data_IF_607578457448
#
_entry.id   IF_607578457448
#
_cell.length_a   1.000
_cell.length_b   1.000
_cell.length_c   1.000
_cell.angle_alpha   90.00
_cell.angle_beta   90.00
_cell.angle_gamma   90.00
#
_symmetry.space_group_name_H-M   'P 1'
#
loop_
_entity.id
_entity.type
_entity.pdbx_description
1 polymer ?
#
# COMPACT_ATOMS: atom_id res chain seq x y z
N UNK A 1 -6.35 -1.21 18.71
CA UNK A 1 -6.43 -1.63 17.61
C UNK A 1 -5.46 -1.21 16.48
N UNK A 2 -4.58 -2.20 15.57
CA UNK A 2 -3.64 -2.01 14.66
C UNK A 2 -4.02 -2.35 13.29
N UNK A 3 -3.49 -2.32 11.92
CA UNK A 3 -3.99 -2.98 11.14
C UNK A 3 -4.38 -4.29 10.92
N UNK A 4 -3.24 -4.91 12.24
CA UNK A 4 -2.81 -6.53 12.56
C UNK A 4 -4.91 -7.03 12.02
N UNK A 5 -6.09 -6.12 12.41
CA UNK A 5 -7.05 -6.48 12.94
C UNK A 5 -8.06 -6.63 11.73
N UNK A 6 -7.56 -6.47 10.32
CA UNK A 6 -7.68 -6.44 9.43
C UNK A 6 -7.54 -7.65 8.48
N UNK A 7 -8.53 -8.09 7.62
CA UNK A 7 -8.51 -9.08 6.79
C UNK A 7 -8.90 -8.42 5.24
N UNK A 8 -8.19 -8.87 4.08
CA UNK A 8 -8.53 -8.20 2.92
C UNK A 8 -8.24 -9.36 1.86
N UNK A 9 -8.55 -9.33 0.67
CA UNK A 9 -8.86 -9.95 -0.79
C UNK A 9 -7.64 -9.89 -1.07
N UNK A 10 -6.97 -10.81 -1.26
CA UNK A 10 -5.67 -10.72 -2.66
C UNK A 10 -6.41 -10.88 -3.79
N UNK A 11 -5.69 -10.23 -4.63
CA UNK A 11 -5.88 -10.36 -6.55
C UNK A 11 -6.58 -11.81 -6.51
N UNK A 12 -5.99 -12.45 -6.63
CA UNK A 12 -6.66 -14.08 -6.67
C UNK A 12 -8.33 -14.35 -6.19
N UNK A 13 -8.73 -13.28 -5.13
CA UNK A 13 -9.76 -13.46 -4.52
C UNK A 13 -9.88 -14.30 -3.03
N UNK A 14 -8.57 -14.68 -2.53
CA UNK A 14 -8.29 -15.43 -1.25
C UNK A 14 -8.00 -14.17 -0.36
N UNK A 15 -9.09 -14.72 0.83
CA UNK A 15 -8.63 -13.84 2.13
C UNK A 15 -7.38 -13.90 3.17
N UNK A 16 -6.59 -12.70 3.05
CA UNK A 16 -5.90 -12.58 3.42
C UNK A 16 -5.62 -11.60 4.43
N UNK A 17 -5.25 -12.45 5.88
CA UNK A 17 -4.75 -11.46 7.06
C UNK A 17 -3.76 -10.67 7.08
N UNK A 18 -4.24 -9.20 7.53
CA UNK A 18 -2.81 -8.21 7.16
C UNK A 18 -2.01 -8.73 8.98
N UNK A 19 -2.43 -9.58 9.54
CA UNK A 19 -1.53 -10.38 10.89
C UNK A 19 -0.54 -10.96 10.15
N UNK A 20 -0.73 -11.25 9.30
CA UNK A 20 0.93 -12.26 8.43
C UNK A 20 1.77 -11.44 8.12
N UNK A 21 1.78 -10.30 8.28
CA UNK A 21 2.65 -9.00 7.89
C UNK A 21 2.72 -8.25 9.37
N UNK A 22 3.08 -9.40 10.40
CA UNK A 22 3.41 -8.55 11.33
C UNK A 22 4.73 -8.63 11.83
N UNK A 23 5.52 -8.01 12.41
CA UNK A 23 6.82 -7.43 12.24
C UNK A 23 7.16 -6.93 11.17
N UNK A 24 6.25 -6.42 9.73
CA UNK A 24 6.92 -5.75 8.62
C UNK A 24 6.72 -4.56 8.81
N UNK A 25 7.46 -3.65 8.50
CA UNK A 25 6.94 -2.08 8.04
C UNK A 25 6.29 -2.05 6.73
N UNK A 26 4.85 -1.55 6.47
CA UNK A 26 4.08 -1.58 5.64
C UNK A 26 3.77 -0.40 4.37
N UNK A 27 4.58 -0.24 3.63
CA UNK A 27 3.73 1.19 2.53
C UNK A 27 2.07 0.62 1.43
N UNK A 28 0.91 1.41 2.40
CA UNK A 28 -0.25 0.57 1.70
C UNK A 28 -0.44 1.74 0.83
N UNK A 29 -1.11 1.52 -0.52
CA UNK A 29 -1.16 2.14 -1.49
C UNK A 29 -2.23 1.87 -2.10
N UNK A 30 -3.22 3.07 -2.77
CA UNK A 30 -4.55 2.98 -3.33
C UNK A 30 -3.84 3.21 -5.07
N UNK A 31 -4.38 2.50 -5.79
CA UNK A 31 -3.64 2.68 -7.38
C UNK A 31 -4.41 2.75 -8.13
N UNK A 32 -3.77 2.83 -9.35
CA UNK A 32 -4.48 2.63 -10.89
C UNK A 32 -3.78 2.66 -11.80
N UNK A 33 -3.88 1.94 -13.01
CA UNK A 33 -3.47 1.76 -14.24
C UNK A 33 -3.19 2.67 -15.36
N UNK A 34 -4.61 4.08 -15.30
CA UNK A 34 -4.48 4.67 -15.88
C UNK A 34 -4.11 6.13 -15.43
N UNK A 35 -3.36 6.42 -14.34
CA UNK A 35 -3.26 7.53 -13.65
C UNK A 35 -1.86 8.38 -14.10
N UNK A 36 -1.74 9.74 -14.24
CA UNK A 36 -0.69 10.40 -14.33
C UNK A 36 0.35 9.79 -13.29
N UNK A 37 -0.21 9.84 -12.27
CA UNK A 37 0.82 8.74 -11.16
C UNK A 37 1.16 7.23 -11.39
N UNK A 38 0.65 6.99 -12.38
CA UNK A 38 0.70 5.15 -12.44
C UNK A 38 2.26 4.81 -13.04
N UNK A 39 3.31 5.99 -12.94
CA UNK A 39 4.86 5.64 -13.61
C UNK A 39 5.48 5.49 -11.95
N UNK A 40 4.69 5.98 -10.57
CA UNK A 40 5.21 5.50 -9.68
C UNK A 40 5.49 4.10 -9.24
N UNK A 41 4.94 3.22 -10.05
CA UNK A 41 4.71 1.95 -9.75
C UNK A 41 6.43 1.06 -10.34
N UNK A 42 7.28 2.00 -11.10
CA UNK A 42 8.57 1.91 -11.27
C UNK A 42 9.52 2.10 -9.97
N UNK A 43 9.36 3.09 -9.13
CA UNK A 43 9.80 3.32 -8.17
C UNK A 43 9.87 2.86 -6.63
N UNK A 44 7.95 2.60 -6.87
CA UNK A 44 7.59 1.78 -5.67
C UNK A 44 8.54 0.27 -5.74
N UNK A 45 8.50 -0.15 -7.31
CA UNK A 45 9.10 -1.28 -7.33
C UNK A 45 10.70 -1.65 -6.77
N UNK A 46 11.50 -0.37 -6.97
CA UNK A 46 12.49 -0.21 -6.65
C UNK A 46 12.50 -0.10 -5.31
N UNK A 47 11.88 0.27 -4.49
CA UNK A 47 12.15 0.62 -3.18
C UNK A 47 11.80 -0.74 -2.51
N UNK A 48 10.79 -2.25 -3.04
CA UNK A 48 10.39 -3.05 -3.05
C UNK A 48 11.79 -3.94 -2.49
N UNK A 49 12.20 -4.03 -3.95
CA UNK A 49 13.47 -4.30 -4.43
C UNK A 49 14.58 -4.39 -3.16
N UNK A 50 14.76 -2.97 -3.02
CA UNK A 50 15.76 -2.53 -2.23
C UNK A 50 16.05 -2.94 -0.47
N UNK A 51 14.38 -2.35 -0.17
CA UNK A 51 14.09 -3.22 1.46
C UNK A 51 13.39 -4.20 1.91
N UNK A 52 12.86 -5.40 0.58
CA UNK A 52 11.85 -6.30 1.12
C UNK A 52 12.98 -7.03 2.13
N UNK A 53 13.95 -7.32 2.02
CA UNK A 53 14.95 -7.76 2.85
C UNK A 53 15.27 -7.56 4.24
N UNK A 54 15.24 -6.39 4.35
CA UNK A 54 15.05 -5.65 5.90
C UNK A 54 13.81 -5.41 6.40
N UNK A 55 12.62 -5.97 5.69
CA UNK A 55 11.88 -6.25 6.09
C UNK A 55 10.43 -5.34 5.76
N UNK A 56 10.59 -4.84 4.75
CA UNK A 56 9.25 -3.83 4.03
C UNK A 56 8.16 -4.81 3.15
N UNK A 57 7.17 -4.30 3.48
CA UNK A 57 6.16 -5.05 2.17
C UNK A 57 5.29 -3.82 1.70
N UNK A 58 4.86 -4.00 0.91
CA UNK A 58 4.35 -3.15 -0.31
C UNK A 58 2.92 -3.72 -0.37
N UNK A 59 1.49 -2.98 -0.07
CA UNK A 59 0.36 -3.34 -0.19
C UNK A 59 -0.25 -2.77 -1.34
N UNK A 60 -0.51 -3.01 -2.91
CA UNK A 60 -1.19 -2.40 -3.77
C UNK A 60 -2.15 -3.00 -3.62
N UNK A 61 -3.22 -1.57 -3.50
CA UNK A 61 -5.21 -1.68 -3.79
C UNK A 61 -5.80 -0.92 -5.21
N UNK A 62 -5.37 -1.53 -5.94
CA UNK A 62 -6.20 -0.79 -6.99
C UNK A 62 -7.41 -0.57 -6.71
N UNK A 63 -8.15 1.30 -7.42
CA UNK A 63 -9.58 1.55 -6.98
C UNK A 63 -9.77 2.60 -8.06
N UNK A 64 -11.02 1.78 -8.09
CA UNK A 64 -11.05 2.98 -9.61
C UNK A 64 -12.44 3.89 -9.06
N UNK A 65 -12.43 4.89 -8.02
CA UNK A 65 -13.04 5.86 -7.74
C UNK A 65 -13.01 7.09 -8.51
N UNK A 66 -11.63 7.39 -8.70
CA UNK A 66 -10.95 8.32 -9.05
C UNK A 66 -10.96 8.74 -10.43
N UNK A 67 -11.65 9.34 -11.25
CA UNK A 67 -12.01 9.69 -12.77
C UNK A 67 -11.89 7.82 -13.35
N UNK A 68 -12.44 7.24 -12.79
CA UNK A 68 -12.18 5.45 -13.82
C UNK A 68 -11.46 5.23 -13.98
N UNK A 69 -10.07 5.45 -13.30
CA UNK A 69 -8.57 5.44 -13.87
C UNK A 69 -7.77 3.96 -13.21
N UNK A 70 -8.31 3.16 -12.96
CA UNK A 70 -8.68 1.58 -12.61
C UNK A 70 -9.16 0.82 -13.46
N UNK A 71 -9.54 0.90 -14.52
CA UNK A 71 -10.54 0.30 -15.05
C UNK A 71 -10.39 -1.78 -15.20
N UNK A 72 -11.31 -2.21 -15.90
CA UNK A 72 -11.01 -3.98 -16.11
C UNK A 72 -10.79 -4.36 -14.65
N UNK A 73 -11.07 -5.82 -15.03
CA UNK A 73 -10.79 -6.93 -13.77
C UNK A 73 -9.13 -7.13 -13.01
N UNK A 74 -9.90 -7.42 -11.66
CA UNK A 74 -8.41 -7.82 -11.35
C UNK A 74 -7.38 -8.50 -12.10
N UNK A 75 -7.66 -9.65 -12.67
CA UNK A 75 -6.35 -10.23 -13.84
C UNK A 75 -6.13 -9.29 -14.82
N UNK A 76 -7.33 -8.38 -15.21
CA UNK A 76 -6.16 -7.52 -16.26
C UNK A 76 -5.28 -6.37 -15.51
N UNK A 77 -5.84 -6.00 -14.10
CA UNK A 77 -5.17 -5.27 -13.52
C UNK A 77 -3.41 -5.99 -13.19
N UNK A 78 -3.59 -6.60 -12.53
CA UNK A 78 -2.97 -7.49 -12.33
C UNK A 78 -1.70 -8.16 -13.36
N UNK A 79 -2.41 -8.40 -14.42
CA UNK A 79 -1.00 -8.80 -15.82
C UNK A 79 -0.57 -7.30 -16.48
N UNK A 80 -1.20 -6.14 -16.38
CA UNK A 80 -1.12 -4.73 -16.73
C UNK A 80 0.23 -4.48 -15.92
N UNK A 81 0.37 -4.56 -14.42
CA UNK A 81 1.43 -4.34 -13.99
C UNK A 81 2.68 -5.38 -14.04
N UNK A 82 2.61 -6.38 -14.12
CA UNK A 82 3.31 -6.98 -13.97
C UNK A 82 4.37 -7.22 -15.11
N UNK A 83 3.34 -7.04 -16.65
CA UNK A 83 4.31 -6.82 -17.83
C UNK A 83 4.94 -5.52 -17.83
N UNK A 84 4.51 -4.15 -17.97
CA UNK A 84 4.55 -2.98 -17.63
C UNK A 84 6.08 -2.51 -16.91
N UNK A 85 5.24 -3.24 -15.33
CA UNK A 85 6.13 -2.67 -14.30
C UNK A 85 7.03 -4.16 -13.67
N UNK A 86 7.19 -5.14 -13.82
CA UNK A 86 7.55 -6.53 -13.77
C UNK A 86 7.15 -6.00 -11.96
N UNK A 87 5.79 -5.41 -11.47
CA UNK A 87 5.58 -5.95 -10.09
C UNK A 87 5.65 -7.19 -9.47
N UNK A 88 6.35 -7.10 -8.68
CA UNK A 88 6.50 -8.04 -7.87
C UNK A 88 6.05 -8.11 -6.19
N UNK A 89 5.82 -7.08 -5.65
CA UNK A 89 4.94 -6.76 -3.92
C UNK A 89 3.77 -6.82 -4.22
N UNK A 90 3.04 -7.40 -2.94
CA UNK A 90 1.45 -7.82 -3.00
C UNK A 90 0.78 -7.05 -3.77
N UNK A 91 -0.03 -7.16 -4.31
CA UNK A 91 -1.24 -6.89 -5.10
C UNK A 91 -2.44 -7.29 -4.41
N UNK A 92 -3.91 -6.90 -4.54
CA UNK A 92 -4.94 -7.15 -4.16
C UNK A 92 -5.71 -6.72 -4.45
N UNK A 93 -7.43 -7.48 -4.28
CA UNK A 93 -8.48 -7.21 -5.41
C UNK A 93 -8.99 -5.45 -5.49
N UNK A 94 -9.56 -5.09 -6.05
CA UNK A 94 -9.73 -3.70 -6.78
C UNK A 94 -10.76 -3.14 -5.47
N UNK A 95 -10.66 -1.83 -4.80
CA UNK A 95 -11.55 -2.31 -3.77
C UNK A 95 -11.89 -0.62 -3.46
N UNK A 96 -12.87 0.14 -2.81
CA UNK A 96 -13.50 1.44 -2.56
C UNK A 96 -12.79 1.63 -1.52
N UNK A 97 -12.39 3.24 -1.22
CA UNK A 97 -11.45 3.71 -0.73
C UNK A 97 -12.78 5.06 0.47
N UNK A 98 -13.45 5.21 -0.14
CA UNK A 98 -14.31 6.47 0.05
C UNK A 98 -15.73 5.64 -0.16
N UNK A 99 -16.54 6.27 1.05
CA UNK A 99 -17.68 6.57 0.93
C UNK A 99 -18.30 5.50 1.64
N UNK A 100 -19.65 4.64 1.31
CA UNK A 100 -20.40 3.99 1.87
C UNK A 100 -19.90 2.51 2.25
N UNK A 101 -19.40 1.84 0.65
CA UNK A 101 -18.70 0.57 0.63
C UNK A 101 -17.50 0.97 0.89
N UNK A 102 -16.87 1.71 1.51
CA UNK A 102 -15.41 1.72 1.41
C UNK A 102 -15.00 0.43 2.55
N UNK A 103 -13.47 -0.07 2.06
CA UNK A 103 -12.40 -1.43 2.79
C UNK A 103 -12.80 -0.70 4.12
N UNK A 104 -12.98 -1.34 5.08
CA UNK A 104 -12.86 -1.81 6.35
C UNK A 104 -11.31 -0.96 7.03
N UNK A 105 -10.10 -1.31 6.33
CA UNK A 105 -8.83 -1.06 6.41
C UNK A 105 -8.65 -0.07 6.08
N UNK A 106 -9.16 0.93 4.64
CA UNK A 106 -9.28 2.21 4.43
C UNK A 106 -10.12 2.93 5.33
N UNK A 107 -11.30 2.25 5.91
CA UNK A 107 -11.92 3.55 6.87
C UNK A 107 -11.20 3.69 8.40
N UNK A 108 -9.68 2.07 8.86
CA UNK A 108 -9.28 2.69 9.80
C UNK A 108 -7.97 3.61 9.67
N UNK A 109 -7.50 3.48 8.39
CA UNK A 109 -6.08 4.33 7.90
C UNK A 109 -6.53 5.73 7.83
N UNK A 110 -7.75 6.32 7.59
CA UNK A 110 -8.11 7.33 7.31
C UNK A 110 -8.43 7.97 8.75
N UNK A 111 -9.14 7.07 10.08
CA UNK A 111 -9.17 7.12 11.21
C UNK A 111 -7.78 7.81 11.75
N UNK A 112 -6.89 6.80 11.40
CA UNK A 112 -5.50 7.28 12.37
C UNK A 112 -4.52 8.09 11.38
N UNK A 113 -4.84 8.44 9.97
CA UNK A 113 -3.99 10.24 9.56
C UNK A 113 -5.16 10.29 8.99
N UNK A 114 -5.92 11.28 9.54
CA UNK A 114 -7.35 11.78 9.10
C UNK A 114 -7.63 12.17 7.75
N UNK A 115 -8.98 12.24 7.37
CA UNK A 115 -9.52 12.84 6.03
C UNK A 115 -9.55 11.96 4.85
N UNK A 116 -10.85 12.00 4.03
CA UNK A 116 -11.22 11.10 2.64
C UNK A 116 -10.17 11.13 1.75
N UNK A 117 -10.07 9.92 1.25
CA UNK A 117 -9.12 9.18 -0.02
C UNK A 117 -9.01 10.79 -0.99
N UNK A 118 -8.30 11.52 -1.69
CA UNK A 118 -8.57 12.44 -2.52
C UNK A 118 -8.01 12.32 -3.80
N UNK A 119 -6.97 11.28 -4.08
CA UNK A 119 -6.46 10.53 -5.21
C UNK A 119 -5.99 9.61 -5.39
N UNK A 120 -5.48 9.03 -6.68
CA UNK A 120 -4.65 7.85 -6.70
C UNK A 120 -3.64 7.54 -5.95
N UNK A 121 -2.58 6.48 -5.37
CA UNK A 121 -1.27 6.75 -5.05
C UNK A 121 -1.10 7.37 -3.83
N UNK A 122 -2.07 7.88 -2.77
CA UNK A 122 -1.92 7.87 -1.83
C UNK A 122 -1.19 6.93 -0.97
N UNK A 123 -0.70 7.20 0.08
CA UNK A 123 0.21 6.15 0.53
C UNK A 123 0.71 6.19 2.21
N UNK A 124 0.17 5.21 3.17
CA UNK A 124 0.14 4.80 4.61
C UNK A 124 1.34 4.40 4.69
N UNK A 125 2.02 4.83 5.68
CA UNK A 125 3.47 3.75 6.00
C UNK A 125 3.24 3.70 8.06
N UNK A 126 3.04 1.89 7.72
CA UNK A 126 2.72 1.27 9.31
C UNK A 126 3.98 0.69 9.74
N UNK A 127 4.02 0.61 10.73
CA UNK A 127 5.37 0.28 11.42
C UNK A 127 5.35 -1.23 11.72
N UNK A 128 6.62 -1.69 12.20
CA UNK A 128 6.62 -2.62 12.84
C UNK A 128 5.71 -3.41 13.75
N UNK A 129 5.13 -2.40 14.25
CA UNK A 129 3.76 -2.78 15.39
C UNK A 129 2.32 -2.78 14.85
N UNK A 130 2.34 -2.40 13.38
CA UNK A 130 0.70 -2.29 13.11
C UNK A 130 0.28 -1.08 12.98
N UNK A 131 0.91 0.14 13.61
CA UNK A 131 0.67 1.18 14.17
C UNK A 131 0.81 2.29 12.42
N UNK A 132 -0.16 3.32 12.07
CA UNK A 132 -0.23 3.71 11.47
C UNK A 132 0.78 5.53 11.79
N UNK A 133 1.51 5.96 11.20
CA UNK A 133 2.64 6.45 11.75
C UNK A 133 3.14 7.54 10.46
N UNK A 134 2.53 7.40 9.64
CA UNK A 134 2.57 8.76 8.35
C UNK A 134 1.63 8.57 7.42
N UNK A 135 0.78 9.51 6.44
CA UNK A 135 0.11 9.76 5.55
C UNK A 135 0.72 10.64 4.30
N UNK A 136 1.22 10.09 2.64
CA UNK A 136 1.63 10.69 2.11
C UNK A 136 0.79 11.13 1.21
N UNK A 137 1.00 12.58 0.73
CA UNK A 137 0.18 12.88 -0.95
C UNK A 137 0.59 11.83 -1.87
N UNK A 138 -0.34 11.67 -2.80
CA UNK A 138 -0.22 11.15 -4.41
C UNK A 138 0.99 11.94 -4.76
N UNK A 139 1.36 13.10 -4.74
CA UNK A 139 2.69 13.93 -5.34
C UNK A 139 3.84 13.65 -4.40
N UNK A 140 3.86 13.52 -3.57
CA UNK A 140 4.76 13.12 -3.04
C UNK A 140 5.32 11.01 -3.32
N UNK A 141 6.60 11.40 -4.23
CA UNK A 141 6.87 10.23 -4.97
C UNK A 141 7.64 9.19 -3.84
N UNK A 142 7.65 8.17 -4.21
CA UNK A 142 8.60 6.93 -3.90
C UNK A 142 10.21 7.52 -2.91
N UNK A 143 10.72 8.48 -3.87
CA UNK A 143 12.20 8.97 -3.79
C UNK A 143 11.73 10.10 -2.39
N UNK A 144 10.97 10.48 -1.96
CA UNK A 144 10.93 11.46 -1.16
C UNK A 144 10.59 11.07 0.40
N UNK A 145 9.83 9.49 0.02
CA UNK A 145 9.18 9.14 1.38
C UNK A 145 10.15 8.12 1.28
N UNK A 146 11.09 7.50 1.14
CA UNK A 146 11.95 6.68 1.27
C UNK A 146 12.59 7.04 2.53
N UNK A 147 13.12 8.41 2.94
CA UNK A 147 14.08 8.37 4.28
C UNK A 147 13.12 7.82 5.53
N UNK A 148 11.78 7.97 5.18
CA UNK A 148 10.76 7.70 6.31
C UNK A 148 10.91 5.92 6.01
N UNK A 149 10.58 5.48 5.39
CA UNK A 149 10.39 3.80 4.94
C UNK A 149 12.13 3.28 5.89
N UNK A 150 13.36 4.18 6.04
CA UNK A 150 14.41 3.80 6.57
C UNK A 150 14.49 4.01 8.27
N UNK A 151 13.77 5.07 8.24
CA UNK A 151 13.70 5.11 9.86
C UNK A 151 12.39 4.92 10.22
N UNK A 152 11.93 4.24 10.08
CA UNK A 152 11.04 2.91 10.17
C UNK A 152 11.48 1.57 10.89
N UNK A 153 12.12 1.42 9.57
CA UNK A 153 13.27 -0.11 9.26
C UNK A 153 14.30 -0.29 10.26
N UNK A 154 14.99 1.07 10.96
CA UNK A 154 16.02 1.09 11.68
C UNK A 154 15.45 0.95 13.16
N UNK A 155 14.14 1.76 13.63
CA UNK A 155 13.65 1.66 14.56
C UNK A 155 13.37 0.41 14.75
N UNK A 156 12.89 -0.65 14.18
CA UNK A 156 12.58 -1.83 14.35
C UNK A 156 13.63 -3.05 14.48
N UNK A 157 14.90 -2.70 13.81
CA UNK A 157 16.43 -2.92 14.34
C UNK A 157 16.89 -2.78 15.83
N UNK A 158 16.77 -1.41 16.11
CA UNK A 158 16.78 -1.11 17.11
C UNK A 158 16.12 -1.85 18.17
N UNK A 159 14.63 -2.34 17.95
CA UNK A 159 14.08 -2.71 18.43
C UNK A 159 14.28 -4.40 19.12
N UNK A 160 14.80 -4.75 18.30
CA UNK A 160 15.40 -6.21 17.89
C UNK A 160 16.52 -6.62 19.33
N UNK A 161 17.57 -5.21 19.04
CA UNK A 161 18.43 -5.28 19.47
C UNK A 161 19.32 -4.88 21.33
N UNK A 162 18.03 -4.56 21.30
CA UNK A 162 17.79 -4.37 22.71
C UNK A 162 17.13 -5.61 23.59
#
# INVERSE_FOLDING_TARGET
>A
MTVYDFSVKAINGEIKSLKDYEGKVLLIVNTATKCGFTSQYEALQDLYEKYHDDGLEILDFPCNQFAHQAPGNNDEIHTFCRIKYAITFSQFSKINVNGKNEEPLYKYLKSEKKGAIKWNFTKFLVDSEGKVVNRFAPSDTPEKIEPFIKKALLKKTTYFCE
#
